data_IF_572379115731
#
_entry.id   IF_572379115731
#
_cell.length_a   1.000
_cell.length_b   1.000
_cell.length_c   1.000
_cell.angle_alpha   90.00
_cell.angle_beta   90.00
_cell.angle_gamma   90.00
#
_symmetry.space_group_name_H-M   'P 1'
#
loop_
_entity.id
_entity.type
_entity.pdbx_description
1 polymer ?
#
# COMPACT_ATOMS: atom_id res chain seq x y z
N UNK A 1 -30.32 72.29 -7.03
CA UNK A 1 -29.48 71.09 -6.65
C UNK A 1 -31.11 70.28 -7.36
N UNK A 2 -30.58 69.19 -8.29
CA UNK A 2 -29.73 68.18 -8.79
C UNK A 2 -30.29 66.93 -8.14
N UNK A 3 -30.50 65.76 -8.42
CA UNK A 3 -30.17 64.83 -9.59
C UNK A 3 -31.03 63.93 -9.40
N UNK A 4 -31.53 63.21 -11.26
CA UNK A 4 -32.32 61.72 -10.99
C UNK A 4 -31.43 61.28 -11.32
N UNK A 5 -31.80 59.61 -10.43
CA UNK A 5 -30.93 58.74 -11.06
C UNK A 5 -31.51 57.82 -10.99
N UNK A 6 -31.72 56.72 -11.66
CA UNK A 6 -32.36 55.59 -12.21
C UNK A 6 -31.74 54.83 -11.53
N UNK A 7 -32.30 53.41 -10.58
CA UNK A 7 -31.40 52.42 -11.02
C UNK A 7 -32.08 51.30 -11.31
N UNK A 8 -31.57 50.91 -12.96
CA UNK A 8 -31.72 49.88 -13.56
C UNK A 8 -32.48 48.45 -13.11
N UNK A 9 -32.88 47.75 -13.26
CA UNK A 9 -33.51 46.66 -12.90
C UNK A 9 -33.12 45.77 -14.09
N UNK A 10 -31.84 45.16 -13.96
CA UNK A 10 -31.14 43.68 -14.63
C UNK A 10 -31.69 42.39 -14.12
N UNK A 11 -32.42 41.85 -14.36
CA UNK A 11 -32.45 40.62 -14.46
C UNK A 11 -31.50 39.91 -15.19
N UNK A 12 -31.44 38.80 -14.33
CA UNK A 12 -30.14 38.05 -15.26
C UNK A 12 -31.13 36.71 -15.02
N UNK A 13 -31.57 36.19 -16.20
CA UNK A 13 -32.38 35.03 -16.39
C UNK A 13 -31.28 33.90 -16.87
N UNK A 14 -31.02 33.43 -15.88
CA UNK A 14 -29.67 32.25 -15.92
C UNK A 14 -30.54 31.15 -16.47
N UNK A 15 -30.82 31.12 -17.94
CA UNK A 15 -30.94 29.81 -18.39
C UNK A 15 -30.01 29.21 -18.77
N UNK A 16 -29.66 27.81 -17.91
CA UNK A 16 -29.12 26.40 -18.78
C UNK A 16 -29.53 25.24 -17.53
N UNK A 17 -29.82 25.01 -17.30
CA UNK A 17 -30.13 23.82 -16.63
C UNK A 17 -29.53 22.64 -16.91
N UNK A 18 -28.62 22.69 -18.14
CA UNK A 18 -28.52 21.04 -19.04
C UNK A 18 -26.85 21.79 -19.20
N UNK A 19 -26.27 22.88 -18.83
CA UNK A 19 -24.69 22.88 -18.62
C UNK A 19 -23.95 22.14 -17.55
N UNK A 20 -24.39 22.91 -16.56
CA UNK A 20 -24.51 22.44 -15.11
C UNK A 20 -24.91 20.84 -14.57
N UNK A 21 -25.75 20.64 -15.68
CA UNK A 21 -26.06 18.86 -15.22
C UNK A 21 -25.01 17.67 -16.19
N UNK A 22 -24.44 18.63 -17.24
CA UNK A 22 -23.26 17.96 -17.78
C UNK A 22 -22.42 18.07 -17.31
N UNK A 23 -21.52 19.24 -16.70
CA UNK A 23 -20.44 19.13 -15.56
C UNK A 23 -20.46 18.49 -14.30
N UNK A 24 -21.93 18.13 -13.66
CA UNK A 24 -22.12 17.77 -12.79
C UNK A 24 -22.08 15.68 -13.11
N UNK A 25 -22.30 15.72 -14.13
CA UNK A 25 -21.72 14.41 -14.72
C UNK A 25 -20.25 13.82 -15.21
N UNK A 26 -19.92 14.94 -15.70
CA UNK A 26 -18.39 14.76 -16.05
C UNK A 26 -17.72 14.71 -14.23
N UNK A 27 -18.41 14.89 -13.05
CA UNK A 27 -17.49 15.33 -12.42
C UNK A 27 -18.01 13.69 -11.01
N UNK A 28 -19.31 13.10 -11.43
CA UNK A 28 -19.59 11.97 -11.29
C UNK A 28 -18.15 10.46 -11.59
N UNK A 29 -17.58 11.34 -13.12
CA UNK A 29 -17.23 9.96 -13.55
C UNK A 29 -15.62 10.21 -12.71
N UNK A 30 -15.35 11.55 -12.38
CA UNK A 30 -13.77 11.65 -11.02
C UNK A 30 -14.09 11.20 -9.87
N UNK A 31 -15.22 11.22 -9.59
CA UNK A 31 -15.10 10.61 -7.86
C UNK A 31 -15.55 9.66 -8.18
N UNK A 32 -15.54 8.82 -9.04
CA UNK A 32 -16.09 7.19 -9.17
C UNK A 32 -14.02 6.51 -8.53
N UNK A 33 -14.19 6.51 -7.17
CA UNK A 33 -13.52 5.83 -6.32
C UNK A 33 -12.46 4.78 -6.87
N UNK A 34 -11.86 5.02 -7.65
CA UNK A 34 -10.25 4.16 -8.27
C UNK A 34 -9.89 3.84 -6.46
N UNK A 35 -10.43 3.24 -5.84
CA UNK A 35 -9.83 2.50 -4.79
C UNK A 35 -8.47 3.19 -4.47
N UNK A 36 -8.12 4.01 -3.74
CA UNK A 36 -6.70 4.05 -3.43
C UNK A 36 -5.88 2.70 -2.54
N UNK A 37 -5.30 1.94 -3.26
CA UNK A 37 -4.49 1.29 -3.29
C UNK A 37 -3.62 1.05 -2.18
N UNK A 38 -3.96 0.32 -0.74
CA UNK A 38 -2.81 0.87 0.61
C UNK A 38 -1.94 0.13 -0.37
N UNK A 39 -0.56 0.63 -0.20
CA UNK A 39 0.65 -0.44 -0.31
C UNK A 39 1.06 -0.79 1.23
N UNK A 40 1.40 -2.03 1.14
CA UNK A 40 1.67 -2.88 2.11
C UNK A 40 3.34 -2.03 2.60
N UNK A 41 3.49 -1.93 3.61
CA UNK A 41 4.77 -1.53 3.95
C UNK A 41 5.49 -1.85 5.98
N UNK A 42 7.12 -1.88 5.13
CA UNK A 42 7.65 -2.08 6.83
C UNK A 42 8.66 -1.33 6.85
N UNK A 43 8.51 -1.36 8.38
CA UNK A 43 10.09 -0.59 8.97
C UNK A 43 11.21 -1.18 9.60
N UNK A 44 12.39 -0.73 9.47
CA UNK A 44 13.23 -1.34 10.41
C UNK A 44 13.75 0.01 11.37
N UNK A 45 13.18 0.19 12.57
CA UNK A 45 13.76 1.46 13.26
C UNK A 45 13.00 2.80 12.70
N UNK A 46 13.96 3.33 12.49
CA UNK A 46 13.93 4.76 11.75
C UNK A 46 13.41 4.91 10.27
N UNK A 47 13.42 4.02 9.08
CA UNK A 47 13.75 4.11 8.02
C UNK A 47 12.41 2.94 7.48
N UNK A 48 11.72 3.31 6.68
CA UNK A 48 10.76 2.11 6.13
C UNK A 48 10.27 2.26 4.86
N UNK A 49 10.10 1.48 3.77
CA UNK A 49 10.06 0.73 2.50
C UNK A 49 8.69 -0.15 2.30
N UNK A 50 8.20 0.15 0.96
CA UNK A 50 6.59 -0.51 0.10
C UNK A 50 7.38 -1.99 -0.11
N UNK A 51 6.44 -2.74 0.54
CA UNK A 51 6.33 -3.95 0.11
C UNK A 51 5.76 -4.63 -1.26
N UNK A 52 6.35 -4.91 -2.09
CA UNK A 52 5.47 -5.17 -3.62
C UNK A 52 4.69 -6.89 -3.20
N UNK A 53 3.95 -7.04 -3.45
CA UNK A 53 3.05 -7.96 -3.63
C UNK A 53 3.37 -9.32 -4.41
N UNK A 54 3.22 -10.49 -3.89
CA UNK A 54 3.85 -12.25 -4.35
C UNK A 54 5.54 -12.08 -4.19
N UNK A 55 5.79 -11.17 -3.41
CA UNK A 55 7.87 -11.59 -2.96
C UNK A 55 7.49 -11.88 -1.53
N UNK A 56 8.80 -12.30 -1.24
CA UNK A 56 9.09 -13.09 -0.10
C UNK A 56 10.64 -12.73 0.51
N UNK A 57 10.82 -12.43 1.51
CA UNK A 57 12.26 -12.37 1.78
C UNK A 57 12.27 -13.46 2.77
N UNK A 58 13.37 -14.05 2.09
CA UNK A 58 13.43 -15.02 2.80
C UNK A 58 14.75 -15.06 4.38
N UNK A 59 15.40 -13.94 4.42
CA UNK A 59 16.50 -13.67 5.83
C UNK A 59 16.32 -11.86 5.32
N UNK A 60 16.49 -11.19 6.76
CA UNK A 60 16.96 -9.71 6.92
C UNK A 60 18.03 -9.90 7.61
N UNK A 61 18.93 -10.74 6.99
CA UNK A 61 20.38 -10.56 7.45
C UNK A 61 21.49 -9.16 6.98
N UNK A 62 22.00 -8.70 7.99
CA UNK A 62 22.89 -7.76 7.71
C UNK A 62 21.90 -6.10 7.95
N UNK A 63 20.72 -6.61 7.89
CA UNK A 63 19.82 -5.44 8.10
C UNK A 63 19.32 -4.94 9.39
N UNK A 64 18.84 -3.85 10.09
CA UNK A 64 18.64 -3.49 11.55
C UNK A 64 16.94 -4.32 11.59
N UNK A 65 16.84 -4.67 12.97
CA UNK A 65 15.41 -5.60 12.87
C UNK A 65 14.48 -5.30 12.62
N UNK A 66 13.26 -6.02 11.86
CA UNK A 66 11.81 -4.94 11.70
C UNK A 66 11.38 -4.65 13.02
N UNK A 67 10.56 -3.65 12.58
CA UNK A 67 9.62 -2.79 14.10
C UNK A 67 8.27 -2.62 14.01
N UNK A 68 7.68 -2.94 12.58
CA UNK A 68 6.88 -2.78 12.17
C UNK A 68 6.60 -3.02 10.72
N UNK A 69 5.16 -3.84 10.48
CA UNK A 69 4.30 -4.08 9.71
C UNK A 69 3.04 -3.26 9.19
N UNK A 70 3.09 -3.17 8.00
CA UNK A 70 1.31 -2.52 7.52
C UNK A 70 1.22 -3.24 6.59
N UNK A 71 -0.13 -3.95 6.30
CA UNK A 71 -0.44 -5.01 5.43
C UNK A 71 -0.88 -4.26 4.48
N UNK A 72 -1.91 -3.23 4.46
CA UNK A 72 -2.27 -2.27 2.98
C UNK A 72 -3.30 -3.56 2.99
N UNK A 73 -3.50 -3.70 1.35
CA UNK A 73 -4.24 -4.47 0.86
C UNK A 73 -3.42 -5.75 0.91
N UNK A 74 -2.68 -6.12 1.26
CA UNK A 74 -2.19 -7.49 1.10
C UNK A 74 -2.13 -8.51 2.14
N UNK A 75 -1.80 -9.78 2.14
CA UNK A 75 -1.85 -10.58 3.05
C UNK A 75 -0.04 -10.90 3.64
N UNK A 76 0.23 -10.87 4.92
CA UNK A 76 1.62 -11.24 5.15
C UNK A 76 2.13 -11.98 6.05
N UNK A 77 2.63 -12.53 5.89
CA UNK A 77 2.79 -13.92 6.93
C UNK A 77 4.18 -13.66 7.25
N UNK A 78 4.51 -13.52 8.24
CA UNK A 78 5.54 -12.97 9.12
C UNK A 78 6.19 -14.14 10.10
N UNK A 79 7.66 -14.09 10.01
CA UNK A 79 8.35 -15.75 10.95
C UNK A 79 9.28 -15.22 11.40
N UNK A 80 9.67 -15.73 12.74
CA UNK A 80 10.66 -15.45 13.21
C UNK A 80 11.85 -16.34 12.84
N UNK A 81 12.12 -17.32 12.25
CA UNK A 81 13.46 -17.91 11.77
C UNK A 81 13.21 -17.48 10.40
N UNK A 82 14.48 -17.81 9.78
CA UNK A 82 14.96 -17.60 8.39
C UNK A 82 13.89 -18.73 7.62
N UNK A 83 14.06 -18.22 6.24
CA UNK A 83 13.33 -19.43 5.28
C UNK A 83 11.99 -19.87 5.49
N UNK A 84 11.04 -19.26 6.02
CA UNK A 84 9.91 -19.29 6.30
C UNK A 84 9.58 -20.48 7.59
N UNK A 85 10.69 -20.32 8.80
CA UNK A 85 10.30 -21.46 9.54
C UNK A 85 9.97 -20.97 10.62
N UNK A 86 9.99 -21.63 12.03
CA UNK A 86 9.96 -20.92 13.67
C UNK A 86 8.08 -20.54 13.49
N UNK A 87 7.73 -20.13 14.68
CA UNK A 87 6.48 -19.30 14.95
C UNK A 87 6.21 -18.46 13.85
N UNK A 88 4.77 -18.21 13.40
CA UNK A 88 4.59 -17.65 12.24
C UNK A 88 3.44 -16.30 13.07
N UNK A 89 3.02 -14.96 12.50
CA UNK A 89 2.09 -13.99 12.33
C UNK A 89 1.77 -14.29 10.67
N UNK A 90 0.13 -14.36 10.86
CA UNK A 90 -0.04 -13.94 9.40
C UNK A 90 -1.46 -12.99 9.72
N UNK A 91 -1.18 -11.81 8.86
CA UNK A 91 -1.57 -10.46 8.61
C UNK A 91 -2.44 -10.75 7.76
N UNK A 92 -4.19 -9.87 8.21
CA UNK A 92 -4.96 -9.96 6.80
C UNK A 92 -5.12 -8.32 6.54
N UNK A 93 -5.40 -7.98 5.17
CA UNK A 93 -5.54 -6.60 4.84
C UNK A 93 -6.05 -5.59 5.66
N UNK A 94 -5.18 -4.73 5.92
CA UNK A 94 -5.85 -3.21 6.81
C UNK A 94 -5.05 -3.65 8.07
N UNK A 95 -4.27 -4.74 8.59
CA UNK A 95 -3.58 -4.48 9.41
C UNK A 95 -2.65 -4.21 9.89
N UNK A 96 -1.57 -3.57 10.85
CA UNK A 96 -0.60 -3.28 11.08
C UNK A 96 -0.52 -3.91 12.67
N UNK A 97 1.04 -4.33 12.91
CA UNK A 97 1.21 -4.43 14.29
C UNK A 97 2.94 -4.10 14.57
N UNK A 98 3.19 -4.26 15.61
CA UNK A 98 4.49 -3.80 16.12
C UNK A 98 5.08 -5.77 16.29
N UNK A 99 6.61 -5.33 15.80
CA UNK A 99 6.87 -6.84 16.08
C UNK A 99 8.20 -6.61 16.81
N UNK A 100 8.30 -8.26 17.61
CA UNK A 100 9.70 -8.20 18.39
C UNK A 100 10.66 -9.26 17.64
N UNK A 101 10.17 -9.90 16.78
CA UNK A 101 10.91 -10.19 15.64
C UNK A 101 10.65 -11.02 14.57
N UNK A 102 11.32 -10.61 13.70
CA UNK A 102 10.70 -10.94 11.55
C UNK A 102 11.90 -11.12 11.13
N UNK A 103 12.22 -12.70 11.18
CA UNK A 103 13.85 -13.01 10.45
C UNK A 103 13.32 -13.50 8.56
N UNK A 104 12.13 -13.86 8.60
CA UNK A 104 11.73 -13.98 6.50
C UNK A 104 10.03 -13.64 7.25
N UNK A 105 9.61 -13.19 5.84
CA UNK A 105 7.99 -13.12 5.25
C UNK A 105 7.80 -12.91 4.04
N UNK A 106 6.14 -13.38 3.93
CA UNK A 106 5.81 -13.26 2.62
C UNK A 106 4.63 -12.65 2.45
N UNK A 107 4.78 -11.85 1.27
CA UNK A 107 3.63 -11.00 0.91
C UNK A 107 2.29 -11.39 -0.30
N UNK A 108 1.76 -11.43 -0.30
CA UNK A 108 0.68 -11.62 -1.11
C UNK A 108 -0.45 -10.67 -1.22
N UNK A 109 -1.15 -10.84 -2.24
CA UNK A 109 -2.44 -10.20 -2.55
C UNK A 109 -3.76 -11.19 -2.05
N UNK A 110 -3.26 -12.39 -2.09
CA UNK A 110 -4.60 -13.73 -2.05
C UNK A 110 -3.82 -14.39 -1.17
N UNK A 111 -4.87 -15.21 -0.10
CA UNK A 111 -4.81 -16.12 0.71
C UNK A 111 -4.13 -17.56 0.26
N UNK A 112 -2.82 -17.71 1.27
CA UNK A 112 -1.82 -19.01 0.81
C UNK A 112 -1.77 -19.84 2.03
N UNK A 113 -0.96 -20.98 1.92
CA UNK A 113 -1.16 -22.39 2.62
C UNK A 113 0.06 -22.19 3.01
N UNK A 114 0.25 -21.77 4.60
CA UNK A 114 1.66 -21.17 5.42
C UNK A 114 2.31 -22.99 5.46
N UNK A 115 1.43 -23.98 5.91
CA UNK A 115 1.42 -25.21 5.96
C UNK A 115 2.49 -25.47 4.57
N UNK A 116 2.19 -25.39 3.48
CA UNK A 116 2.86 -25.83 2.11
C UNK A 116 4.12 -25.03 2.42
N UNK A 117 4.14 -23.63 2.90
CA UNK A 117 5.58 -22.61 2.90
C UNK A 117 6.61 -23.76 3.86
N UNK A 118 5.58 -24.02 4.78
CA UNK A 118 6.68 -24.32 5.78
C UNK A 118 7.42 -25.76 5.97
N UNK A 119 6.35 -26.76 5.12
CA UNK A 119 6.77 -27.92 4.93
C UNK A 119 7.93 -28.01 3.87
N UNK A 120 8.48 -27.05 2.64
CA UNK A 120 9.04 -27.57 2.05
C UNK A 120 9.97 -26.48 2.42
N UNK A 121 10.12 -25.01 3.01
CA UNK A 121 10.93 -24.15 3.14
C UNK A 121 11.15 -23.33 1.81
N UNK A 122 10.11 -23.30 0.94
CA UNK A 122 10.10 -22.37 -0.10
C UNK A 122 8.57 -21.60 -0.48
N UNK A 123 8.56 -20.13 -0.95
CA UNK A 123 7.46 -20.03 -1.07
C UNK A 123 6.37 -20.24 -1.80
N UNK A 124 5.36 -19.86 -1.99
CA UNK A 124 4.59 -20.40 -2.92
C UNK A 124 5.07 -19.89 -4.61
N UNK A 125 4.12 -20.68 -5.51
CA UNK A 125 4.54 -20.59 -7.18
C UNK A 125 4.67 -19.16 -7.35
N UNK A 126 5.30 -18.31 -8.63
CA UNK A 126 5.07 -17.26 -9.04
C UNK A 126 6.11 -16.02 -8.28
N UNK A 127 6.43 -16.47 -6.45
CA UNK A 127 7.00 -15.58 -5.80
C UNK A 127 7.93 -14.87 -6.21
N UNK A 128 8.39 -13.72 -6.51
CA UNK A 128 9.85 -13.30 -6.07
C UNK A 128 10.88 -13.47 -4.56
N UNK A 129 11.67 -14.61 -4.71
CA UNK A 129 12.18 -14.78 -3.45
C UNK A 129 13.19 -13.96 -3.56
N UNK A 130 13.75 -13.31 -2.49
CA UNK A 130 15.23 -12.32 -2.00
C UNK A 130 15.65 -12.56 -0.54
N UNK A 131 16.79 -12.28 -0.68
CA UNK A 131 17.13 -11.66 0.80
C UNK A 131 17.11 -10.51 1.28
N UNK A 132 17.03 -9.99 2.27
CA UNK A 132 16.47 -8.44 2.49
C UNK A 132 17.78 -7.30 1.88
N UNK A 133 18.63 -7.56 1.83
CA UNK A 133 19.61 -6.56 1.69
C UNK A 133 19.01 -6.65 -0.22
N UNK A 134 18.73 -7.43 -1.21
CA UNK A 134 18.56 -7.97 -2.19
C UNK A 134 17.09 -7.03 -2.58
N UNK A 135 15.93 -7.05 -1.72
CA UNK A 135 14.89 -6.74 -2.21
C UNK A 135 15.00 -5.13 -2.05
N UNK A 136 15.98 -4.46 -1.44
CA UNK A 136 16.25 -3.48 -0.80
C UNK A 136 17.00 -2.63 -2.11
N UNK A 137 18.04 -3.36 -2.51
CA UNK A 137 18.56 -3.14 -3.83
C UNK A 137 17.62 -3.08 -5.13
N UNK A 138 16.43 -4.15 -5.57
CA UNK A 138 15.49 -4.08 -6.31
C UNK A 138 14.58 -2.66 -6.14
N UNK A 139 14.18 -2.85 -5.02
CA UNK A 139 12.83 -2.13 -4.83
C UNK A 139 12.58 -0.63 -3.76
N UNK A 140 13.76 -0.37 -3.61
CA UNK A 140 14.05 0.91 -2.33
C UNK A 140 14.35 1.86 -2.82
N UNK A 141 13.92 3.01 -3.87
CA UNK A 141 14.48 4.11 -4.57
C UNK A 141 15.60 4.84 -3.71
N UNK A 142 15.89 4.63 -2.19
CA UNK A 142 17.10 4.91 -1.72
C UNK A 142 18.61 4.26 -1.35
N UNK A 143 18.47 3.29 -2.35
CA UNK A 143 19.67 2.90 -2.42
C UNK A 143 20.31 2.33 -4.01
N UNK A 144 19.27 3.06 -4.91
CA UNK A 144 19.62 3.34 -6.31
C UNK A 144 20.27 4.35 -6.21
N UNK A 145 21.02 5.28 -5.72
CA UNK A 145 21.66 6.95 -5.66
C UNK A 145 22.44 6.80 -4.12
N UNK A 146 22.76 6.00 -3.19
CA UNK A 146 23.70 5.60 -2.50
C UNK A 146 25.15 4.82 -2.58
#
# INVERSE_FOLDING_TARGET
MSSVSQAVDKKVDLVAPGIIRRILKSMEGFFSTQGVIKKARIWHSGFSYSLIPNTSIRNFHHMKPVTTIDSGDCYICVFEQDNYQGNYLLLGPGEKVQLSGCASLLVSTEKFSIASVRNNATPPKGFWEMDGPMYMAHFSSGYRYA
#
